data_IF_962152296680
#
_entry.id   IF_962152296680
#
_cell.length_a   1.000
_cell.length_b   1.000
_cell.length_c   1.000
_cell.angle_alpha   90.00
_cell.angle_beta   90.00
_cell.angle_gamma   90.00
#
_symmetry.space_group_name_H-M   'P 1'
#
loop_
_entity.id
_entity.type
_entity.pdbx_description
1 polymer ?
#
# COMPACT_ATOMS: atom_id res chain seq x y z
N UNK A 1 5.45 -3.84 -2.17
CA UNK A 1 4.23 -4.48 -1.07
C UNK A 1 4.46 -5.57 -0.08
N UNK A 2 5.32 -5.42 1.10
CA UNK A 2 5.35 -6.52 2.42
C UNK A 2 4.56 -4.98 3.38
N UNK A 3 3.70 -5.34 3.39
CA UNK A 3 3.23 -4.00 4.64
C UNK A 3 3.64 -4.43 5.69
N UNK A 4 4.69 -4.39 5.80
CA UNK A 4 5.52 -4.87 7.49
C UNK A 4 6.17 -3.59 7.58
N UNK A 5 5.85 -2.64 8.48
CA UNK A 5 6.46 -1.99 9.37
C UNK A 5 6.75 -0.74 9.04
N UNK A 6 6.90 -0.17 7.61
CA UNK A 6 6.55 1.29 7.57
C UNK A 6 5.50 1.36 6.31
N UNK A 7 4.69 2.34 7.47
CA UNK A 7 3.48 3.56 6.57
C UNK A 7 4.48 4.53 5.37
N UNK A 8 4.42 3.64 4.55
CA UNK A 8 5.22 4.29 3.23
C UNK A 8 3.73 5.55 2.84
N UNK A 9 3.77 6.65 3.33
CA UNK A 9 3.08 7.66 2.77
C UNK A 9 2.06 7.44 1.73
N UNK A 10 0.66 6.75 1.83
CA UNK A 10 -0.20 6.96 0.82
C UNK A 10 -0.24 8.36 0.74
N UNK A 11 0.08 9.12 -0.45
CA UNK A 11 -0.25 10.28 -0.52
C UNK A 11 -1.49 11.02 -0.67
N UNK A 12 -2.76 10.55 0.27
CA UNK A 12 -3.76 11.21 1.06
C UNK A 12 -3.45 12.41 0.67
N UNK A 13 -3.95 13.46 0.05
CA UNK A 13 -4.30 14.93 0.38
C UNK A 13 -5.68 14.60 1.03
N UNK A 14 -5.48 15.10 2.27
CA UNK A 14 -6.22 15.95 3.21
C UNK A 14 -6.34 14.79 4.25
N UNK A 15 -5.98 15.18 5.71
CA UNK A 15 -6.30 14.62 7.19
C UNK A 15 -7.54 14.00 7.33
N UNK A 16 -7.78 12.77 7.89
CA UNK A 16 -8.31 11.91 8.57
C UNK A 16 -7.88 10.59 8.94
N UNK A 17 -7.46 10.50 10.06
CA UNK A 17 -7.35 9.15 10.45
C UNK A 17 -5.82 8.26 10.51
N UNK A 18 -4.41 8.80 11.15
CA UNK A 18 -3.03 8.80 11.47
C UNK A 18 -3.75 7.31 12.64
N UNK A 19 -4.82 7.33 13.46
CA UNK A 19 -4.75 6.00 14.28
C UNK A 19 -4.85 4.76 13.87
N UNK A 20 -5.33 4.55 12.66
CA UNK A 20 -6.04 3.42 12.27
C UNK A 20 -4.51 2.43 11.79
N UNK A 21 -3.38 2.84 11.09
CA UNK A 21 -2.21 2.32 10.70
C UNK A 21 -1.49 2.29 11.37
N UNK A 22 -1.47 2.22 12.60
CA UNK A 22 -0.17 1.38 13.84
C UNK A 22 0.64 0.36 13.53
N UNK A 23 1.72 0.40 13.58
CA UNK A 23 2.76 -0.84 13.61
C UNK A 23 1.99 -2.02 14.58
N UNK A 24 1.42 -3.36 13.34
CA UNK A 24 0.94 -4.59 14.12
C UNK A 24 -0.17 -4.59 14.02
N UNK A 25 -1.15 -3.32 13.66
CA UNK A 25 -2.85 -3.14 13.59
C UNK A 25 -3.16 -4.32 11.47
N UNK A 26 -4.01 -4.82 12.22
CA UNK A 26 -4.27 -5.44 10.34
C UNK A 26 -5.31 -4.50 10.16
N UNK A 27 -5.37 -3.98 8.48
CA UNK A 27 -6.21 -3.36 8.01
C UNK A 27 -6.29 -4.27 6.41
N UNK A 28 -8.08 -3.44 6.17
CA UNK A 28 -8.24 -3.89 4.74
C UNK A 28 -8.17 -2.99 3.80
N UNK A 29 -7.87 -2.88 2.74
CA UNK A 29 -7.61 -1.76 1.81
C UNK A 29 -8.86 -1.90 0.45
N UNK A 30 -9.95 -1.05 0.97
CA UNK A 30 -11.13 -1.55 -0.75
C UNK A 30 -10.82 -0.36 -1.75
N UNK A 31 -10.77 -0.82 -2.79
CA UNK A 31 -10.74 0.22 -4.01
C UNK A 31 -9.43 0.91 -3.94
N UNK A 32 -8.68 -0.26 -3.45
CA UNK A 32 -6.71 0.54 -3.69
C UNK A 32 -6.29 0.37 -4.78
N UNK A 33 -5.15 1.10 -5.68
CA UNK A 33 -5.09 1.00 -6.84
C UNK A 33 -3.34 1.31 -6.49
N UNK A 34 -2.46 0.50 -7.42
CA UNK A 34 -1.01 1.12 -7.69
C UNK A 34 -1.14 2.12 -8.80
N UNK A 35 0.00 2.88 -7.79
CA UNK A 35 0.31 3.93 -8.28
C UNK A 35 1.66 3.83 -8.39
N UNK A 36 2.44 4.26 -9.75
CA UNK A 36 3.59 4.37 -10.07
C UNK A 36 4.49 5.45 -9.33
N UNK A 37 5.62 5.41 -8.49
CA UNK A 37 6.07 6.61 -8.21
C UNK A 37 7.67 6.64 -8.35
N UNK A 38 8.29 7.16 -9.52
CA UNK A 38 9.86 7.12 -9.53
C UNK A 38 10.21 5.85 -9.95
N UNK A 39 9.65 4.85 -10.85
CA UNK A 39 9.81 3.41 -10.73
C UNK A 39 9.80 3.17 -10.09
N UNK A 40 8.93 2.85 -9.05
CA UNK A 40 8.67 2.11 -7.82
C UNK A 40 6.97 2.16 -7.71
N UNK A 41 7.08 0.51 -7.66
CA UNK A 41 4.78 0.25 -7.34
C UNK A 41 4.34 1.09 -5.69
N UNK A 42 3.77 1.62 -5.62
CA UNK A 42 3.06 2.00 -4.16
C UNK A 42 1.36 1.64 -4.41
N UNK A 43 0.97 0.85 -3.07
CA UNK A 43 -0.47 0.90 -3.31
C UNK A 43 -0.88 2.65 -2.51
N UNK A 44 -2.18 2.50 -3.53
CA UNK A 44 -2.78 3.60 -2.91
C UNK A 44 -4.18 3.96 -2.48
N UNK A 45 -4.96 4.54 -1.73
CA UNK A 45 -6.22 4.68 -1.90
C UNK A 45 -6.61 5.63 -2.31
N UNK A 46 -7.75 6.07 -3.01
CA UNK A 46 -8.30 7.33 -3.39
C UNK A 46 -9.72 8.03 -2.39
N UNK A 47 -10.13 8.75 -3.01
CA UNK A 47 -11.39 9.52 -2.36
C UNK A 47 -12.57 8.32 -2.08
N UNK A 48 -12.77 7.44 -3.02
CA UNK A 48 -13.93 6.57 -3.33
C UNK A 48 -13.35 4.99 -2.19
N UNK A 49 -12.43 4.88 -2.31
CA UNK A 49 -11.47 3.76 -1.28
C UNK A 49 -11.75 3.37 -0.08
N UNK A 50 -11.72 2.81 0.65
CA UNK A 50 -12.03 2.93 1.59
C UNK A 50 -10.57 1.95 2.43
N UNK A 51 -10.93 2.08 4.37
CA UNK A 51 -9.87 1.57 5.36
C UNK A 51 -10.27 0.97 6.10
N UNK A 52 -10.52 -0.31 6.51
CA UNK A 52 -11.34 -0.91 7.38
C UNK A 52 -10.06 -1.58 8.50
N UNK A 53 -10.38 -1.68 9.57
CA UNK A 53 -9.13 -1.98 10.51
C UNK A 53 -9.81 -3.85 10.87
N UNK A 54 -9.20 -4.61 10.57
CA UNK A 54 -9.50 -5.89 11.02
C UNK A 54 -8.84 -6.28 11.81
N UNK A 55 -9.54 -7.76 12.41
CA UNK A 55 -9.11 -8.87 13.09
C UNK A 55 -7.58 -8.77 12.20
N UNK A 56 -6.70 -9.70 13.71
CA UNK A 56 -5.39 -9.97 13.25
C UNK A 56 -5.13 -10.99 12.08
N UNK A 57 -4.43 -11.23 11.17
CA UNK A 57 -4.21 -11.33 10.05
C UNK A 57 -3.83 -13.05 10.47
N UNK A 58 -4.39 -14.09 10.20
CA UNK A 58 -4.25 -15.68 10.57
C UNK A 58 -3.39 -15.97 9.28
N UNK A 59 -2.04 -14.84 8.82
CA UNK A 59 -0.41 -15.42 7.89
C UNK A 59 0.17 -14.75 8.29
N UNK A 60 1.69 -15.19 8.03
CA UNK A 60 2.36 -14.36 7.90
C UNK A 60 3.27 -13.33 6.90
N UNK A 61 3.30 -12.38 7.31
CA UNK A 61 3.94 -11.48 6.04
C UNK A 61 4.75 -11.46 5.88
N UNK A 62 5.24 -12.11 4.68
CA UNK A 62 6.72 -12.32 3.95
C UNK A 62 7.24 -11.23 3.75
N UNK A 63 7.81 -10.39 4.57
CA UNK A 63 8.71 -9.20 4.80
C UNK A 63 9.67 -8.98 3.85
N UNK A 64 10.65 -10.12 3.03
CA UNK A 64 11.68 -10.17 2.45
C UNK A 64 11.35 -9.92 0.70
N UNK A 65 9.89 -10.01 0.66
CA UNK A 65 9.37 -9.64 -0.60
C UNK A 65 8.85 -8.16 -1.54
N UNK A 66 9.42 -7.02 -0.94
CA UNK A 66 8.82 -6.02 -0.87
C UNK A 66 8.89 -5.53 -2.58
N UNK A 67 8.10 -5.72 -3.06
CA UNK A 67 7.79 -4.71 -4.34
C UNK A 67 7.96 -3.24 -4.48
N UNK A 68 7.63 -2.43 -3.59
CA UNK A 68 8.19 -0.94 -3.18
C UNK A 68 9.46 -1.09 -3.00
N UNK A 69 10.15 -1.57 -2.96
CA UNK A 69 11.98 -1.68 -3.67
C UNK A 69 12.66 -2.17 -4.67
N UNK A 70 11.20 -2.40 -5.52
CA UNK A 70 11.61 -3.00 -7.07
C UNK A 70 11.74 -1.94 -7.72
N UNK A 71 12.44 -1.78 -8.67
CA UNK A 71 12.26 -0.11 -9.76
C UNK A 71 12.17 -1.60 -11.17
N UNK A 72 11.19 -0.83 -11.65
CA UNK A 72 10.45 -1.06 -12.61
C UNK A 72 10.34 0.09 -13.84
N UNK A 73 10.91 -0.35 -15.39
CA UNK A 73 11.09 0.21 -16.79
C UNK A 73 9.88 0.37 -17.19
N UNK A 74 8.85 1.31 -17.69
CA UNK A 74 7.89 1.78 -18.47
C UNK A 74 8.01 1.18 -19.48
N UNK A 75 7.44 -0.46 -20.25
CA UNK A 75 7.29 -0.68 -21.02
C UNK A 75 6.34 -0.29 -22.24
N UNK A 76 6.24 0.12 -23.04
CA UNK A 76 5.54 0.89 -24.49
C UNK A 76 5.29 -0.64 -25.59
N UNK A 77 4.11 -1.17 -25.27
CA UNK A 77 4.13 -2.37 -26.03
C UNK A 77 3.61 -1.55 -27.57
N UNK A 78 4.78 -1.58 -28.57
CA UNK A 78 3.96 -1.26 -29.85
C UNK A 78 3.47 -2.03 -30.20
N UNK A 79 2.47 -1.93 -30.61
CA UNK A 79 0.99 -3.19 -31.75
C UNK A 79 1.27 -2.65 -33.15
#
# INVERSE_FOLDING_TARGET
MCISGLMVGLHYGQTMGSDMMKPGATVILRNAKIDMFKGSMRLAVDKWGRVEVAEPANFAVKENNNLSLVEYELVTVQA
#
